data_IF_608347936329
#
_entry.id   IF_608347936329
#
_cell.length_a   1.000
_cell.length_b   1.000
_cell.length_c   1.000
_cell.angle_alpha   90.00
_cell.angle_beta   90.00
_cell.angle_gamma   90.00
#
_symmetry.space_group_name_H-M   'P 1'
#
loop_
_entity.id
_entity.type
_entity.pdbx_description
1 polymer ?
#
# COMPACT_ATOMS: atom_id res chain seq x y z
N UNK A 1 -40.70 7.61 3.10
CA UNK A 1 -40.04 9.05 3.19
C UNK A 1 -39.68 9.42 4.34
N UNK A 2 -38.88 9.63 5.78
CA UNK A 2 -38.90 9.94 7.04
C UNK A 2 -39.50 11.43 6.79
N UNK A 3 -39.91 12.36 7.71
CA UNK A 3 -40.33 13.19 7.40
C UNK A 3 -39.46 14.48 7.93
N UNK A 4 -38.36 14.43 8.83
CA UNK A 4 -36.89 14.82 9.02
C UNK A 4 -35.58 14.39 8.69
N UNK A 5 -35.95 13.39 7.43
CA UNK A 5 -34.51 13.48 6.81
C UNK A 5 -34.33 13.66 5.42
N UNK A 6 -33.98 15.12 5.56
CA UNK A 6 -33.96 16.01 4.21
C UNK A 6 -32.91 16.03 3.57
N UNK A 7 -31.10 15.61 3.59
CA UNK A 7 -29.62 15.32 3.34
C UNK A 7 -29.34 13.73 3.70
N UNK A 8 -29.62 13.24 2.29
CA UNK A 8 -28.81 11.48 3.07
C UNK A 8 -27.43 11.12 2.28
N UNK A 9 -26.52 11.70 2.50
CA UNK A 9 -25.29 11.21 1.95
C UNK A 9 -25.16 9.84 1.08
N UNK A 10 -24.79 10.01 -0.30
CA UNK A 10 -24.34 8.84 -1.15
C UNK A 10 -23.24 8.42 -1.16
N UNK A 11 -22.74 6.96 -0.32
CA UNK A 11 -21.24 6.82 0.10
C UNK A 11 -20.79 6.21 -1.35
N UNK A 12 -21.96 5.92 -2.52
CA UNK A 12 -21.24 5.27 -3.50
C UNK A 12 -20.61 6.26 -3.84
N UNK A 13 -21.43 7.95 -4.76
CA UNK A 13 -21.25 8.81 -5.15
C UNK A 13 -20.10 9.58 -4.63
N UNK A 14 -19.69 9.57 -3.17
CA UNK A 14 -18.25 10.51 -2.45
C UNK A 14 -17.12 8.87 -2.70
N UNK A 15 -17.35 7.41 -2.47
CA UNK A 15 -16.49 6.89 -3.19
C UNK A 15 -15.73 7.18 -3.93
N UNK A 16 -16.74 7.37 -5.19
CA UNK A 16 -16.10 7.10 -6.66
C UNK A 16 -15.28 8.68 -6.88
N UNK A 17 -16.12 9.92 -5.96
CA UNK A 17 -15.85 11.50 -6.59
C UNK A 17 -14.11 11.46 -6.58
N UNK A 18 -13.44 10.99 -5.93
CA UNK A 18 -12.14 11.79 -5.80
C UNK A 18 -11.39 10.97 -7.17
N UNK A 19 -11.97 9.77 -7.41
CA UNK A 19 -11.16 9.30 -9.23
C UNK A 19 -11.82 10.23 -10.29
N UNK A 20 -12.82 10.27 -9.81
CA UNK A 20 -13.58 11.26 -10.77
C UNK A 20 -12.89 12.42 -11.02
N UNK A 21 -12.55 13.05 -9.78
CA UNK A 21 -11.85 14.63 -10.04
C UNK A 21 -10.17 14.27 -10.68
N UNK A 22 -9.67 13.00 -9.97
CA UNK A 22 -8.66 12.71 -10.39
C UNK A 22 -8.28 12.61 -12.37
N UNK A 23 -9.55 11.99 -12.96
CA UNK A 23 -9.57 11.78 -14.07
C UNK A 23 -9.82 13.16 -15.09
N UNK A 24 -11.05 14.16 -14.58
CA UNK A 24 -11.20 15.18 -15.06
C UNK A 24 -9.62 15.97 -15.24
N UNK A 25 -9.22 16.27 -14.17
CA UNK A 25 -8.31 16.96 -14.11
C UNK A 25 -6.92 16.64 -15.49
N UNK A 26 -6.55 15.23 -16.12
CA UNK A 26 -5.99 15.19 -16.78
C UNK A 26 -6.76 15.34 -18.19
N UNK A 27 -6.15 15.93 -19.40
CA UNK A 27 -6.45 16.29 -20.55
C UNK A 27 -6.00 14.56 -21.41
N UNK A 28 -4.85 14.31 -21.47
CA UNK A 28 -4.73 13.24 -21.66
C UNK A 28 -4.12 11.49 -20.92
N UNK A 29 -4.67 10.95 -21.00
CA UNK A 29 -4.17 9.77 -20.30
C UNK A 29 -2.86 9.27 -19.90
N UNK A 30 -2.09 9.41 -18.95
CA UNK A 30 -0.36 9.24 -18.68
C UNK A 30 -0.10 7.72 -19.07
N UNK A 31 1.03 7.21 -19.41
CA UNK A 31 1.55 6.23 -20.12
C UNK A 31 1.39 5.42 -19.09
N UNK A 32 1.31 5.61 -17.59
CA UNK A 32 1.25 4.64 -16.38
C UNK A 32 0.62 5.59 -15.13
N UNK A 33 -0.01 4.88 -14.39
CA UNK A 33 -0.26 5.61 -12.63
C UNK A 33 -0.12 4.20 -12.01
N UNK A 34 0.47 5.06 -10.63
CA UNK A 34 0.96 4.28 -9.82
C UNK A 34 -0.23 4.39 -9.12
N UNK A 35 -0.64 3.58 -8.43
CA UNK A 35 -1.78 3.40 -7.23
C UNK A 35 -0.43 3.02 -6.17
N UNK A 36 -0.31 4.20 -5.00
CA UNK A 36 0.42 4.13 -3.71
C UNK A 36 -1.16 3.27 -2.65
N UNK A 37 -0.65 2.56 -2.11
CA UNK A 37 -1.54 1.94 -0.97
C UNK A 37 -1.22 1.78 0.57
N UNK A 38 -1.74 2.45 1.28
CA UNK A 38 -1.11 2.58 2.49
C UNK A 38 -2.62 1.92 4.03
N UNK A 39 -2.04 1.60 4.83
CA UNK A 39 -2.89 1.79 5.71
C UNK A 39 -2.53 2.02 7.33
N UNK A 40 -3.16 3.13 7.75
CA UNK A 40 -2.34 3.76 9.37
C UNK A 40 -3.69 3.65 10.23
N UNK A 41 -3.30 3.78 11.44
CA UNK A 41 -3.93 3.97 12.52
C UNK A 41 -4.85 5.49 12.55
N UNK A 42 -5.95 5.23 13.20
CA UNK A 42 -6.65 6.45 13.84
C UNK A 42 -7.34 5.82 15.19
N UNK A 43 -6.35 6.51 15.96
CA UNK A 43 -6.64 6.58 17.81
C UNK A 43 -8.31 7.06 18.15
N UNK A 44 -8.96 5.54 18.75
CA UNK A 44 -10.11 5.50 19.33
C UNK A 44 -9.78 5.91 20.78
N UNK A 45 -10.76 6.95 21.37
CA UNK A 45 -10.59 7.67 22.76
C UNK A 45 -11.72 6.77 23.59
N UNK A 46 -12.72 6.28 22.89
CA UNK A 46 -13.82 6.19 23.35
C UNK A 46 -14.87 4.66 23.14
N UNK A 47 -16.00 4.74 23.30
CA UNK A 47 -16.76 3.38 23.03
C UNK A 47 -17.10 3.52 21.46
N UNK A 48 -16.36 3.98 20.32
CA UNK A 48 -17.13 4.31 19.22
C UNK A 48 -17.38 2.79 18.44
N UNK A 49 -17.85 2.53 17.98
CA UNK A 49 -18.76 1.21 17.14
C UNK A 49 -17.29 0.53 16.16
N UNK A 50 -17.41 -0.67 16.21
CA UNK A 50 -16.06 -1.17 15.56
C UNK A 50 -14.64 -0.70 16.07
N UNK A 51 -14.63 -0.48 17.39
CA UNK A 51 -13.50 -0.60 18.07
C UNK A 51 -12.52 -1.63 18.20
N UNK A 52 -11.31 -1.68 17.40
CA UNK A 52 -10.44 -2.90 17.90
C UNK A 52 -9.16 -2.35 17.96
N UNK A 53 -8.48 -3.63 19.24
CA UNK A 53 -7.22 -3.25 19.52
C UNK A 53 -6.43 -3.80 18.62
N UNK A 54 -5.02 -2.94 18.24
CA UNK A 54 -4.20 -3.48 16.94
C UNK A 54 -2.93 -3.49 17.53
N UNK A 55 -2.40 -4.86 17.85
CA UNK A 55 -1.36 -5.53 18.07
C UNK A 55 0.40 -4.57 17.69
N UNK A 56 -0.01 -4.04 17.01
CA UNK A 56 1.39 -3.26 15.77
C UNK A 56 1.19 -1.65 16.79
N UNK A 57 0.38 -1.27 16.95
CA UNK A 57 -0.21 0.00 17.21
C UNK A 57 -0.33 0.07 18.53
N UNK A 58 -0.43 -0.46 19.77
CA UNK A 58 -0.82 -0.98 20.97
C UNK A 58 -1.55 -0.22 21.42
N UNK A 59 -2.93 0.01 20.87
CA UNK A 59 -4.39 1.16 20.93
C UNK A 59 -5.44 0.29 20.52
N UNK A 60 -6.51 0.53 21.07
CA UNK A 60 -7.36 0.81 20.22
C UNK A 60 -7.51 1.94 18.78
N UNK A 61 -7.88 1.43 17.62
CA UNK A 61 -7.87 2.28 16.48
C UNK A 61 -8.85 2.08 15.45
N UNK A 62 -9.25 3.00 14.86
CA UNK A 62 -9.42 2.40 13.19
C UNK A 62 -8.59 2.31 12.66
N UNK A 63 -8.37 1.49 11.32
CA UNK A 63 -6.99 1.23 10.32
C UNK A 63 -7.78 1.84 8.76
N UNK A 64 -7.71 3.54 8.64
CA UNK A 64 -8.19 3.73 7.52
C UNK A 64 -7.23 3.14 6.31
N UNK A 65 -7.97 3.26 4.97
CA UNK A 65 -6.90 2.62 4.08
C UNK A 65 -6.74 4.27 3.29
N UNK A 66 -5.96 4.41 2.39
CA UNK A 66 -5.77 5.60 1.93
C UNK A 66 -4.86 4.74 0.47
N UNK A 67 -5.29 5.53 -0.46
CA UNK A 67 -4.97 4.90 -2.26
C UNK A 67 -4.90 6.43 -2.79
N UNK A 68 -3.42 6.85 -3.12
CA UNK A 68 -3.11 7.89 -3.65
C UNK A 68 -2.27 7.50 -4.97
N UNK A 69 -2.35 8.56 -5.87
CA UNK A 69 -1.38 8.81 -7.15
C UNK A 69 -0.90 10.01 -7.54
N UNK A 70 0.72 9.49 -7.04
CA UNK A 70 1.01 11.33 -6.53
C UNK A 70 0.68 11.77 -5.30
N UNK A 71 0.32 13.39 -5.93
CA UNK A 71 -0.48 14.22 -4.54
C UNK A 71 -1.78 13.90 -4.43
N UNK A 72 -2.51 12.87 -5.26
CA UNK A 72 -3.89 13.08 -5.37
C UNK A 72 -4.46 11.58 -4.47
N UNK A 73 -5.31 12.18 -3.62
CA UNK A 73 -6.46 11.22 -2.82
C UNK A 73 -6.94 10.32 -4.31
N UNK A 74 -7.05 9.37 -4.41
CA UNK A 74 -8.40 8.63 -5.42
C UNK A 74 -9.00 7.74 -3.61
N UNK A 75 -8.86 7.32 -2.65
CA UNK A 75 -9.49 6.50 -1.98
C UNK A 75 -9.04 6.78 -0.38
N UNK A 76 -10.11 6.86 0.29
CA UNK A 76 -9.97 6.94 1.74
C UNK A 76 -10.95 6.24 2.35
N UNK A 77 -10.51 5.04 2.84
CA UNK A 77 -11.98 4.34 3.52
C UNK A 77 -11.65 3.56 5.33
N UNK A 78 -12.63 4.06 6.12
CA UNK A 78 -12.06 4.23 7.23
C UNK A 78 -12.53 2.40 7.11
N UNK A 79 -11.65 1.77 8.41
CA UNK A 79 -11.90 0.39 8.48
C UNK A 79 -11.33 0.16 9.96
N UNK A 80 -12.50 -0.84 10.54
CA UNK A 80 -12.14 -1.67 11.96
C UNK A 80 -10.56 -2.19 12.04
N UNK A 81 -10.26 -2.32 12.93
CA UNK A 81 -8.18 -2.27 12.80
C UNK A 81 -8.28 -4.06 13.38
N UNK A 82 -9.26 -4.68 13.52
CA UNK A 82 -9.65 -6.56 13.51
C UNK A 82 -8.95 -6.71 12.11
N UNK A 83 -9.39 -6.17 10.85
CA UNK A 83 -9.30 -6.67 9.39
C UNK A 83 -7.70 -7.02 9.09
N UNK A 84 -7.85 -7.62 8.07
CA UNK A 84 -6.47 -7.86 7.43
C UNK A 84 -6.21 -7.07 6.28
N UNK A 85 -5.70 -5.75 6.46
CA UNK A 85 -5.33 -4.62 5.35
C UNK A 85 -5.35 -4.74 3.67
N UNK A 86 -4.54 -5.80 3.37
CA UNK A 86 -4.34 -6.52 2.26
C UNK A 86 -5.84 -7.29 1.74
N UNK A 87 -6.55 -7.71 2.28
CA UNK A 87 -7.74 -8.52 2.13
C UNK A 87 -8.35 -7.35 1.38
N UNK A 88 -8.50 -6.78 2.21
CA UNK A 88 -9.50 -5.50 2.41
C UNK A 88 -9.26 -4.31 0.99
N UNK A 89 -8.02 -4.24 1.47
CA UNK A 89 -7.58 -3.21 -0.27
C UNK A 89 -8.07 -3.60 -1.33
N UNK A 90 -8.23 -4.83 -1.85
CA UNK A 90 -8.95 -5.27 -3.11
C UNK A 90 -10.16 -4.79 -3.89
N UNK A 91 -10.80 -3.98 -3.00
CA UNK A 91 -12.41 -3.69 -2.85
C UNK A 91 -12.14 -2.50 -3.31
N UNK A 92 -11.36 -2.13 -2.78
CA UNK A 92 -11.02 -0.14 -3.52
C UNK A 92 -10.00 -0.39 -4.54
N UNK A 93 -9.55 -0.82 -4.57
CA UNK A 93 -8.18 -1.01 -5.50
C UNK A 93 -8.89 -1.58 -7.03
N UNK A 94 -9.60 -2.47 -6.94
CA UNK A 94 -10.58 -2.43 -8.14
C UNK A 94 -11.66 -1.88 -8.45
N UNK A 95 -12.22 -1.23 -7.59
CA UNK A 95 -13.03 0.08 -7.91
C UNK A 95 -12.36 1.15 -8.73
N UNK A 96 -11.30 1.69 -8.33
CA UNK A 96 -10.29 2.36 -8.57
C UNK A 96 -9.78 1.85 -10.13
N UNK A 97 -9.41 0.49 -10.28
CA UNK A 97 -9.18 0.52 -11.66
C UNK A 97 -9.66 0.46 -12.40
N UNK A 98 -11.48 -0.22 -12.03
CA UNK A 98 -12.27 -0.34 -12.90
C UNK A 98 -13.03 0.89 -13.60
N UNK A 99 -12.74 2.24 -12.64
CA UNK A 99 -13.20 3.63 -13.17
C UNK A 99 -11.93 4.30 -14.08
N UNK A 100 -11.00 4.41 -13.32
CA UNK A 100 -9.85 4.45 -14.30
C UNK A 100 -9.94 3.97 -15.57
N UNK A 101 -9.83 2.70 -16.19
CA UNK A 101 -9.89 1.88 -17.30
C UNK A 101 -11.47 2.32 -18.12
N UNK A 102 -12.85 2.68 -17.25
CA UNK A 102 -13.73 3.76 -17.99
C UNK A 102 -13.52 4.07 -18.94
N UNK A 103 -12.56 5.26 -18.37
CA UNK A 103 -11.87 6.49 -19.31
C UNK A 103 -10.73 6.02 -19.75
N UNK A 104 -10.00 5.16 -19.51
CA UNK A 104 -8.62 5.34 -19.91
C UNK A 104 -8.26 3.36 -20.09
N UNK A 105 -8.71 2.66 -21.06
CA UNK A 105 -8.65 1.33 -21.39
C UNK A 105 -7.69 1.07 -21.40
N UNK A 106 -6.45 1.43 -21.70
CA UNK A 106 -4.94 1.00 -22.03
C UNK A 106 -3.76 2.04 -21.37
N UNK A 107 -4.62 2.36 -20.11
CA UNK A 107 -3.01 2.42 -19.61
C UNK A 107 -2.52 1.45 -18.42
N UNK A 108 -1.47 1.60 -18.21
CA UNK A 108 -1.02 0.88 -17.41
C UNK A 108 -0.81 1.14 -15.96
N UNK A 109 -0.92 0.63 -15.14
CA UNK A 109 -1.43 0.53 -13.46
C UNK A 109 -0.42 -0.22 -13.10
N UNK A 110 0.43 0.86 -11.71
CA UNK A 110 0.85 -0.35 -10.69
C UNK A 110 0.75 0.20 -9.44
N UNK A 111 0.28 -1.03 -8.62
CA UNK A 111 0.15 -1.17 -7.54
C UNK A 111 1.23 -1.00 -6.21
N UNK A 112 1.67 -0.22 -5.51
CA UNK A 112 3.00 -0.27 -4.52
C UNK A 112 2.02 -0.20 -3.13
N UNK A 113 2.75 -0.93 -2.18
CA UNK A 113 2.15 -1.03 -0.57
C UNK A 113 3.25 -1.56 -0.15
N UNK A 114 3.28 -1.80 1.09
CA UNK A 114 3.81 -2.70 2.06
C UNK A 114 4.14 -3.79 2.20
N UNK A 115 4.45 -4.51 2.87
CA UNK A 115 4.29 -6.17 3.29
C UNK A 115 3.06 -6.78 3.44
N UNK A 116 1.97 -5.70 4.30
CA UNK A 116 0.75 -5.90 4.44
C UNK A 116 -0.06 -6.13 3.30
N UNK A 117 0.35 -5.30 2.37
CA UNK A 117 -0.40 -5.78 0.79
C UNK A 117 -0.25 -6.75 -0.36
N UNK A 118 1.10 -7.37 0.24
CA UNK A 118 1.44 -9.08 -0.02
C UNK A 118 0.92 -10.26 0.06
N UNK A 119 -0.37 -9.98 0.03
CA UNK A 119 -1.86 -11.26 -0.17
C UNK A 119 -1.88 -11.79 -1.34
N UNK A 120 -1.93 -13.33 -1.47
CA UNK A 120 -2.12 -13.96 -2.98
C UNK A 120 -3.28 -13.62 -3.62
N UNK A 121 -4.22 -13.19 -2.88
CA UNK A 121 -5.73 -12.55 -3.82
C UNK A 121 -5.67 -11.39 -4.34
N UNK A 122 -5.01 -10.20 -3.35
CA UNK A 122 -4.79 -9.44 -4.26
C UNK A 122 -3.92 -9.33 -5.46
N UNK A 123 -2.58 -10.04 -5.14
CA UNK A 123 -1.57 -10.15 -5.95
C UNK A 123 -2.14 -11.27 -7.01
N UNK A 124 -2.54 -12.28 -7.33
CA UNK A 124 -3.62 -13.11 -7.94
C UNK A 124 -4.40 -11.90 -8.97
N UNK A 125 -5.33 -11.06 -8.16
CA UNK A 125 -6.44 -10.35 -8.86
C UNK A 125 -5.26 -9.35 -10.23
N UNK A 126 -4.44 -8.56 -9.42
CA UNK A 126 -3.77 -7.65 -10.19
C UNK A 126 -3.43 -8.24 -11.32
N UNK A 127 -2.98 -9.96 -11.55
CA UNK A 127 -2.48 -10.57 -12.08
C UNK A 127 -3.24 -10.61 -13.59
N UNK A 128 -4.36 -11.59 -12.64
CA UNK A 128 -5.36 -11.55 -13.95
C UNK A 128 -6.01 -10.53 -14.87
N UNK A 129 -5.85 -9.31 -14.07
CA UNK A 129 -6.42 -8.08 -14.20
C UNK A 129 -5.71 -7.21 -15.22
N UNK A 130 -4.21 -7.28 -15.54
CA UNK A 130 -2.96 -7.15 -16.07
C UNK A 130 -2.92 -5.56 -15.52
N UNK A 131 -2.90 -5.45 -13.88
CA UNK A 131 -1.95 -4.29 -13.31
C UNK A 131 -1.04 -5.17 -12.78
N UNK A 132 -0.03 -4.44 -12.36
CA UNK A 132 1.25 -4.45 -11.93
C UNK A 132 1.02 -4.26 -10.84
N UNK A 133 1.87 -4.77 -9.84
CA UNK A 133 2.19 -4.28 -8.57
C UNK A 133 3.77 -5.17 -7.89
N UNK A 134 4.15 -3.91 -7.15
CA UNK A 134 5.24 -3.93 -6.51
C UNK A 134 5.12 -3.63 -5.00
N UNK A 135 5.45 -5.04 -4.35
CA UNK A 135 4.75 -4.43 -2.69
C UNK A 135 6.22 -5.10 -2.06
N UNK A 136 6.13 -4.57 -0.93
CA UNK A 136 6.87 -5.05 0.52
C UNK A 136 6.76 -6.61 0.53
N UNK A 137 7.47 -6.77 1.40
CA UNK A 137 7.57 -9.07 1.14
C UNK A 137 8.17 -8.86 2.81
N UNK A 138 7.29 -9.27 3.67
CA UNK A 138 7.80 -9.92 4.88
C UNK A 138 8.78 -10.63 5.12
N UNK A 139 10.50 -10.64 5.55
CA UNK A 139 11.48 -11.55 5.78
C UNK A 139 11.07 -12.53 6.66
N UNK A 140 11.73 -13.89 5.96
CA UNK A 140 11.72 -15.33 6.87
C UNK A 140 12.84 -15.85 6.74
N UNK A 141 12.77 -16.60 7.60
CA UNK A 141 14.23 -17.69 7.58
C UNK A 141 14.58 -18.05 6.15
N UNK A 142 13.65 -18.75 5.38
CA UNK A 142 13.66 -19.08 4.00
C UNK A 142 14.03 -18.23 3.34
N UNK A 143 13.52 -17.17 3.24
CA UNK A 143 14.19 -15.93 2.44
C UNK A 143 15.61 -15.40 2.93
N UNK A 144 16.05 -15.49 3.96
CA UNK A 144 17.09 -15.06 4.53
C UNK A 144 17.68 -16.35 3.93
N UNK A 145 17.80 -17.41 4.24
CA UNK A 145 18.44 -18.37 3.90
C UNK A 145 18.81 -18.52 2.10
N UNK A 146 17.85 -18.18 1.37
CA UNK A 146 17.91 -18.01 -0.07
C UNK A 146 18.78 -17.11 -0.41
N UNK A 147 19.01 -15.69 0.31
CA UNK A 147 20.31 -14.57 0.03
C UNK A 147 21.09 -14.82 1.23
N UNK A 148 21.68 -15.95 1.71
CA UNK A 148 23.00 -16.18 2.30
C UNK A 148 24.20 -15.84 2.08
N UNK A 149 24.43 -15.99 0.60
CA UNK A 149 26.06 -15.62 -0.08
C UNK A 149 26.11 -14.43 -0.33
N UNK A 150 24.86 -13.95 -0.87
CA UNK A 150 24.81 -12.59 -1.23
C UNK A 150 25.08 -11.65 0.67
N UNK A 151 24.62 -12.39 1.85
CA UNK A 151 24.48 -11.37 2.67
C UNK A 151 25.91 -11.68 3.26
N UNK A 152 27.21 -12.84 2.83
CA UNK A 152 27.94 -12.95 3.11
C UNK A 152 28.65 -11.80 2.29
N UNK A 153 28.66 -11.79 1.45
CA UNK A 153 29.58 -10.79 0.42
C UNK A 153 28.91 -9.40 1.12
N UNK A 154 28.21 -8.92 1.48
CA UNK A 154 28.06 -7.85 1.29
C UNK A 154 28.52 -7.19 3.14
N UNK A 155 28.47 -7.91 4.31
CA UNK A 155 28.74 -8.12 5.17
C UNK A 155 30.30 -8.47 5.27
N UNK A 156 31.28 -8.85 4.27
CA UNK A 156 32.21 -9.02 4.05
C UNK A 156 33.16 -7.62 3.52
N UNK A 157 32.21 -7.31 2.61
CA UNK A 157 32.73 -5.91 2.06
C UNK A 157 32.38 -4.93 3.15
N UNK A 158 31.69 -4.78 4.03
CA UNK A 158 31.58 -3.70 5.14
C UNK A 158 32.67 -3.74 6.13
N UNK A 159 32.87 -4.99 6.38
CA UNK A 159 34.15 -4.97 7.27
C UNK A 159 35.45 -4.88 7.15
N UNK A 160 35.34 -4.91 5.24
CA UNK A 160 36.76 -4.84 4.54
C UNK A 160 37.16 -2.85 4.40
N UNK A 161 35.85 -2.38 4.19
CA UNK A 161 35.72 -1.30 3.68
C UNK A 161 35.75 -0.32 5.32
N UNK A 162 35.16 -0.87 6.17
CA UNK A 162 34.74 0.32 7.37
C UNK A 162 33.48 0.91 6.87
N UNK A 163 32.59 0.51 5.98
CA UNK A 163 31.69 1.49 5.64
C UNK A 163 30.44 0.27 5.32
N UNK A 164 28.99 0.95 5.11
CA UNK A 164 27.83 0.55 4.94
C UNK A 164 27.93 -0.23 3.43
N UNK A 165 27.72 -1.35 3.17
CA UNK A 165 27.55 -2.02 2.17
C UNK A 165 25.76 -2.81 1.24
N UNK A 166 25.98 -2.90 0.43
CA UNK A 166 24.93 -3.51 0.01
C UNK A 166 24.36 -3.65 -1.42
N UNK A 167 24.01 -5.09 -1.24
CA UNK A 167 23.93 -6.18 -2.45
C UNK A 167 22.61 -6.26 -3.00
N UNK A 168 21.99 -7.04 -4.36
CA UNK A 168 20.69 -6.77 -4.90
C UNK A 168 21.07 -8.16 -4.98
N UNK A 169 19.66 -8.85 -5.21
CA UNK A 169 19.47 -10.30 -5.60
C UNK A 169 18.21 -10.22 -6.40
N UNK A 170 18.10 -10.94 -7.73
CA UNK A 170 16.32 -11.16 -8.15
C UNK A 170 16.47 -12.72 -8.48
N UNK A 171 14.89 -13.07 -7.41
CA UNK A 171 15.09 -15.00 -7.72
C UNK A 171 13.16 -14.99 -8.15
N UNK A 172 12.57 -15.75 -8.72
CA UNK A 172 11.72 -16.45 -8.42
C UNK A 172 11.40 -17.80 -7.10
N UNK A 173 10.02 -16.76 -6.32
CA UNK A 173 9.86 -17.61 -4.93
C UNK A 173 8.10 -17.78 -5.02
N UNK A 174 7.97 -18.86 -4.22
CA UNK A 174 6.53 -19.21 -3.96
C UNK A 174 6.66 -19.61 -2.31
N UNK A 175 5.50 -19.20 -1.69
CA UNK A 175 5.26 -19.80 -0.27
C UNK A 175 4.77 -21.23 -0.51
N UNK A 176 4.80 -22.01 1.41
CA UNK A 176 4.51 -23.13 0.88
C UNK A 176 2.91 -23.22 0.58
N UNK A 177 2.27 -22.86 0.88
CA UNK A 177 0.68 -22.78 1.16
C UNK A 177 -0.36 -21.82 0.66
N UNK A 178 0.55 -20.71 1.30
CA UNK A 178 0.05 -18.87 1.12
C UNK A 178 -0.22 -17.97 -0.15
N UNK A 179 0.74 -18.69 -1.22
CA UNK A 179 1.00 -18.41 -2.21
C UNK A 179 0.01 -19.32 -3.45
N UNK A 180 -0.98 -18.90 -4.52
CA UNK A 180 -1.21 -19.72 -5.73
C UNK A 180 0.09 -19.92 -6.71
N UNK A 181 0.82 -19.26 -6.65
CA UNK A 181 1.88 -19.12 -7.87
C UNK A 181 2.95 -18.50 -7.45
N UNK A 182 4.10 -18.57 -8.39
CA UNK A 182 5.75 -18.62 -8.18
C UNK A 182 5.57 -16.96 -8.75
N UNK A 183 6.20 -15.93 -8.39
CA UNK A 183 6.36 -14.67 -8.40
C UNK A 183 8.46 -14.02 -8.03
N UNK A 184 8.15 -13.38 -8.91
CA UNK A 184 9.63 -12.68 -8.69
C UNK A 184 9.73 -11.59 -7.62
N UNK A 185 10.97 -12.15 -6.64
CA UNK A 185 11.02 -11.51 -5.84
C UNK A 185 12.33 -10.85 -6.31
N UNK A 186 12.88 -9.40 -5.40
CA UNK A 186 13.98 -8.91 -5.12
C UNK A 186 14.15 -8.55 -3.70
N UNK A 187 15.54 -9.18 -3.45
CA UNK A 187 16.13 -8.88 -2.08
C UNK A 187 17.27 -7.70 -2.30
N UNK A 188 17.03 -7.05 -1.00
CA UNK A 188 18.25 -5.74 -0.72
C UNK A 188 18.63 -6.39 0.38
N UNK A 189 20.37 -6.87 0.24
CA UNK A 189 20.86 -7.39 1.33
C UNK A 189 21.66 -5.59 1.60
N UNK A 190 21.78 -5.75 3.11
CA UNK A 190 22.60 -4.56 3.45
C UNK A 190 23.64 -4.61 4.95
N UNK A 191 24.07 -4.25 5.39
CA UNK A 191 24.86 -4.37 6.66
C UNK A 191 25.78 -3.43 6.66
N UNK A 192 24.83 -2.71 8.01
CA UNK A 192 25.34 -1.47 8.35
C UNK A 192 25.67 -1.08 9.41
N UNK A 193 26.57 -0.67 10.96
CA UNK A 193 26.86 -0.47 11.64
C UNK A 193 27.02 -1.75 12.47
N UNK A 194 27.24 -2.85 12.32
CA UNK A 194 27.27 -4.07 12.61
C UNK A 194 26.23 -5.12 12.75
N UNK A 195 25.36 -4.30 11.80
CA UNK A 195 23.79 -4.73 12.17
C UNK A 195 23.51 -5.31 10.52
N UNK A 196 22.46 -6.24 10.22
CA UNK A 196 21.78 -7.02 9.19
C UNK A 196 20.71 -6.46 9.19
N UNK A 197 20.42 -5.72 7.51
CA UNK A 197 19.24 -5.01 6.94
C UNK A 197 18.37 -5.52 5.67
N UNK A 198 17.96 -6.76 5.91
CA UNK A 198 17.45 -7.17 4.87
C UNK A 198 16.13 -6.92 4.47
N UNK A 199 15.91 -6.42 3.10
CA UNK A 199 14.52 -6.30 2.43
C UNK A 199 14.14 -7.18 1.52
N UNK A 200 13.19 -7.59 1.15
CA UNK A 200 12.43 -7.75 0.13
C UNK A 200 11.24 -7.04 -0.36
N UNK A 201 10.81 -7.39 -1.67
CA UNK A 201 9.94 -6.54 -2.45
C UNK A 201 9.26 -8.22 -3.57
N UNK A 202 7.90 -7.97 -4.02
CA UNK A 202 7.40 -8.69 -4.79
C UNK A 202 6.72 -8.33 -5.84
N UNK A 203 7.22 -8.60 -6.86
CA UNK A 203 6.31 -7.61 -8.15
C UNK A 203 6.12 -8.52 -9.40
N UNK A 204 5.05 -8.32 -10.36
CA UNK A 204 5.44 -8.72 -11.63
C UNK A 204 6.03 -8.07 -12.41
N UNK A 205 7.02 -6.81 -12.17
CA UNK A 205 7.71 -6.07 -13.19
C UNK A 205 8.55 -7.03 -13.80
N UNK A 206 8.83 -7.06 -15.33
CA UNK A 206 9.67 -8.22 -15.68
C UNK A 206 10.99 -7.59 -15.72
N UNK A 207 12.08 -8.89 -15.88
CA UNK A 207 13.58 -8.64 -15.08
C UNK A 207 13.98 -7.84 -16.27
N UNK A 208 13.71 -7.87 -17.51
CA UNK A 208 14.50 -6.84 -18.64
C UNK A 208 13.87 -5.46 -18.56
N UNK A 209 13.25 -4.92 -17.67
CA UNK A 209 12.61 -3.81 -17.57
C UNK A 209 12.74 -2.98 -16.49
N UNK A 210 13.68 -3.99 -15.39
CA UNK A 210 14.09 -3.56 -14.10
C UNK A 210 15.22 -4.04 -13.45
N UNK A 211 16.34 -3.32 -13.45
CA UNK A 211 17.70 -3.67 -12.87
C UNK A 211 16.82 -4.06 -11.66
N UNK A 212 17.62 -5.10 -10.21
CA UNK A 212 17.29 -5.23 -8.95
C UNK A 212 17.14 -4.11 -8.17
N UNK A 213 18.58 -3.32 -8.35
CA UNK A 213 18.78 -2.32 -7.54
C UNK A 213 17.78 -0.97 -8.38
N UNK A 214 17.70 -0.89 -8.97
CA UNK A 214 16.63 0.43 -9.70
C UNK A 214 15.37 -0.23 -9.01
N UNK A 215 14.70 -1.17 -9.77
CA UNK A 215 13.41 -1.64 -8.58
C UNK A 215 13.41 -0.85 -7.12
N UNK A 216 14.28 -1.76 -6.54
CA UNK A 216 14.08 -1.36 -4.99
C UNK A 216 14.30 0.52 -4.83
N UNK A 217 14.97 0.97 -5.19
CA UNK A 217 15.84 2.38 -4.87
C UNK A 217 15.15 3.58 -5.70
N UNK A 218 14.70 3.24 -6.91
CA UNK A 218 14.05 4.47 -7.38
C UNK A 218 12.30 3.88 -7.30
N UNK A 219 12.01 2.77 -7.67
CA UNK A 219 10.44 2.47 -8.41
C UNK A 219 10.04 2.12 -6.42
N UNK A 220 10.30 1.16 -5.67
CA UNK A 220 10.09 0.77 -3.97
C UNK A 220 9.76 1.94 -2.79
N UNK A 221 11.21 2.49 -3.15
CA UNK A 221 11.24 3.15 -1.89
C UNK A 221 10.50 4.75 -2.34
N UNK A 222 10.03 4.88 -3.71
CA UNK A 222 9.46 6.40 -3.91
C UNK A 222 7.94 6.16 -3.30
N UNK A 223 7.90 5.20 -2.48
CA UNK A 223 6.47 4.72 -2.00
C UNK A 223 6.92 5.94 -0.27
N UNK A 224 7.53 5.85 0.30
CA UNK A 224 8.08 7.12 1.15
C UNK A 224 7.35 8.08 1.03
N UNK A 225 7.06 8.77 0.15
CA UNK A 225 6.42 9.74 0.07
C UNK A 225 4.56 10.09 0.06
N UNK A 226 4.04 9.12 0.05
CA UNK A 226 3.01 8.44 0.60
C UNK A 226 2.65 8.64 1.88
N UNK A 227 3.53 8.26 2.94
CA UNK A 227 3.84 8.41 4.21
C UNK A 227 3.68 10.08 4.82
N UNK A 228 4.11 11.06 3.74
CA UNK A 228 3.91 12.13 3.81
C UNK A 228 2.56 12.90 3.78
N UNK A 229 1.42 11.64 2.51
CA UNK A 229 0.66 12.24 2.17
C UNK A 229 -0.33 11.99 3.02
N UNK A 230 -0.28 10.94 3.94
CA UNK A 230 -0.76 10.03 5.12
C UNK A 230 -0.58 11.32 6.58
N UNK A 231 0.61 11.77 7.02
CA UNK A 231 0.67 12.84 7.49
C UNK A 231 0.09 14.26 7.27
N UNK A 232 -0.19 13.99 6.43
CA UNK A 232 -0.75 15.75 5.88
C UNK A 232 -2.06 15.83 6.06
N UNK A 233 -2.89 14.13 5.86
CA UNK A 233 -4.08 13.89 5.98
C UNK A 233 -4.32 14.24 7.77
N UNK A 234 -3.68 13.59 8.39
CA UNK A 234 -3.90 13.09 9.42
C UNK A 234 -3.88 14.38 10.59
N UNK A 235 -2.62 14.87 10.32
CA UNK A 235 -2.43 16.29 11.19
C UNK A 235 -2.64 17.21 10.60
N UNK A 236 -3.10 18.39 9.29
CA UNK A 236 -2.54 19.01 9.26
C UNK A 236 -4.54 19.30 8.33
N UNK A 237 -4.83 18.36 7.85
CA UNK A 237 -6.54 18.47 7.60
C UNK A 237 -7.30 17.38 8.61
N UNK A 238 -6.71 16.87 10.00
CA UNK A 238 -7.42 16.69 11.05
C UNK A 238 -8.53 15.32 10.91
N UNK A 239 -8.04 14.26 9.65
CA UNK A 239 -8.76 13.16 9.48
C UNK A 239 -8.76 12.01 10.25
N UNK A 240 -7.86 12.48 11.67
CA UNK A 240 -7.91 11.41 12.36
C UNK A 240 -9.05 12.02 13.93
N UNK A 241 -9.69 12.75 13.09
CA UNK A 241 -10.73 13.21 13.93
C UNK A 241 -12.51 12.41 14.18
N UNK A 242 -12.30 11.23 14.08
CA UNK A 242 -12.89 10.01 14.14
C UNK A 242 -14.30 10.05 15.32
N UNK A 243 -14.77 11.61 16.21
CA UNK A 243 -15.31 11.56 17.33
C UNK A 243 -16.39 11.20 16.94
N UNK A 244 -17.24 10.69 15.82
CA UNK A 244 -18.74 9.95 16.10
C UNK A 244 -18.53 8.71 16.67
N UNK A 245 -20.12 8.28 17.34
CA UNK A 245 -19.91 6.90 18.14
C UNK A 245 -20.09 5.75 16.50
N UNK A 246 -20.43 6.56 15.28
CA UNK A 246 -21.09 5.47 13.91
C UNK A 246 -19.84 5.52 13.18
N UNK A 247 -19.69 4.33 12.93
CA UNK A 247 -18.21 4.14 11.75
C UNK A 247 -18.66 5.12 10.89
N UNK A 248 -20.45 4.95 10.27
CA UNK A 248 -20.69 5.45 9.30
C UNK A 248 -20.43 7.28 9.41
N UNK A 249 -20.52 7.82 10.00
CA UNK A 249 -20.71 9.26 10.46
C UNK A 249 -19.26 9.44 10.17
N UNK A 250 -18.17 8.69 11.03
CA UNK A 250 -16.92 9.12 10.80
C UNK A 250 -16.12 8.35 9.40
N UNK A 251 -16.46 7.73 8.74
CA UNK A 251 -16.01 8.07 7.81
C UNK A 251 -16.36 9.10 6.54
N UNK A 252 -18.10 9.70 6.42
CA UNK A 252 -18.01 11.21 5.96
C UNK A 252 -17.07 12.23 6.83
N UNK A 253 -16.56 11.95 8.04
CA UNK A 253 -16.02 12.88 8.20
C UNK A 253 -14.58 13.15 8.12
N UNK A 254 -13.66 11.69 7.04
CA UNK A 254 -13.11 11.67 6.56
C UNK A 254 -12.68 11.46 5.49
N UNK A 255 -13.99 11.54 4.39
CA UNK A 255 -13.61 11.91 3.11
C UNK A 255 -14.09 13.78 3.12
N UNK A 256 -14.35 14.16 4.40
CA UNK A 256 -14.61 15.50 4.29
C UNK A 256 -12.66 16.60 5.00
N UNK A 257 -12.48 15.93 5.68
CA UNK A 257 -11.26 16.09 6.34
C UNK A 257 -10.10 15.92 4.93
N UNK A 258 -10.39 14.33 4.02
CA UNK A 258 -9.15 14.21 3.04
C UNK A 258 -9.58 14.77 1.82
N UNK A 259 -10.54 15.69 1.43
CA UNK A 259 -11.19 15.94 0.11
C UNK A 259 -10.50 17.71 -0.45
#
# INVERSE_FOLDING_TARGET
ADRYCRIIADHEALATLFVTLFLDQHEHAPARIVLDVDATDDRIHGHQEGRAFHGYYGHNCYLPLYVFCGDHLLSATLRTADRDPGKEALADIRRIVEQIRSRWPRVRILVRGDSGFARDSLMTWCEDNHVDFLFGLAGNTRLYDRIASLSAEVRDEAATTGRAARGFASFDWITKDSWTRRRRVVAKAEWRHGNRYHRFIVTTLPQGMSDPRHLYEQIYCARGDMENRIKECQMDLFSDRTSSHTIRANQLRLWFSAA
#
